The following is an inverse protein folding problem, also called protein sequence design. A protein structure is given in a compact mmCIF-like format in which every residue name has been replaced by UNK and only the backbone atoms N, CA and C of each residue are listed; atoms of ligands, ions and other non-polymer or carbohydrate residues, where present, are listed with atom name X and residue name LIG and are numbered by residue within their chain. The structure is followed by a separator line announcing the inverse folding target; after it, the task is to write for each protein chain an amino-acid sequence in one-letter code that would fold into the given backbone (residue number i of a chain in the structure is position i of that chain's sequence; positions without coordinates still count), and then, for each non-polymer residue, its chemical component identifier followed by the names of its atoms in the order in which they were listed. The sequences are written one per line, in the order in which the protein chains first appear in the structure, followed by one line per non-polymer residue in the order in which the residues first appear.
data_IF_715188059067
#
_entry.id   IF_715188059067
#
_cell.length_a   1.000
_cell.length_b   1.000
_cell.length_c   1.000
_cell.angle_alpha   90.00
_cell.angle_beta   90.00
_cell.angle_gamma   90.00
#
_symmetry.space_group_name_H-M   'P 1'
#
loop_
_entity.id
_entity.type
_entity.pdbx_description
1 polymer ?
#
# COMPACT_ATOMS: atom_id res chain seq x y z
N UNK A 1 -14.34 7.90 -18.24
CA UNK A 1 -14.03 7.32 -19.74
C UNK A 1 -12.51 7.81 -20.14
N UNK A 2 -11.63 7.05 -20.82
CA UNK A 2 -10.92 6.90 -20.91
C UNK A 2 -10.80 8.25 -22.12
N UNK A 3 -10.60 9.48 -21.59
CA UNK A 3 -10.30 10.16 -22.79
C UNK A 3 -9.37 10.70 -23.39
N UNK A 4 -8.29 10.00 -23.65
CA UNK A 4 -6.99 9.63 -24.28
C UNK A 4 -6.70 8.68 -24.79
N UNK A 5 -5.72 8.61 -26.04
CA UNK A 5 -5.10 7.72 -26.91
C UNK A 5 -4.76 6.58 -25.96
N UNK A 6 -5.40 5.55 -26.10
CA UNK A 6 -4.63 4.49 -25.23
C UNK A 6 -3.15 3.96 -25.56
N UNK A 7 -2.44 4.55 -26.90
CA UNK A 7 -1.17 4.19 -27.19
C UNK A 7 -0.15 4.89 -26.44
N UNK A 8 -0.44 5.95 -25.63
CA UNK A 8 -0.10 6.82 -24.47
C UNK A 8 0.11 6.85 -23.73
N UNK A 9 -0.95 5.65 -22.73
CA UNK A 9 -0.98 5.50 -21.06
C UNK A 9 0.40 5.16 -20.69
N UNK A 10 1.02 6.23 -19.57
CA UNK A 10 2.17 5.31 -18.85
C UNK A 10 1.74 5.01 -17.93
N UNK A 11 2.85 3.68 -17.36
CA UNK A 11 2.26 2.75 -16.27
C UNK A 11 2.26 3.50 -15.12
N UNK A 12 2.89 4.36 -14.28
CA UNK A 12 1.84 5.29 -13.09
C UNK A 12 0.37 5.53 -13.47
N UNK A 13 0.16 6.26 -14.74
CA UNK A 13 -1.51 6.76 -15.32
C UNK A 13 -2.16 5.18 -15.16
N UNK A 14 -1.77 4.01 -15.91
CA UNK A 14 -2.29 2.81 -15.66
C UNK A 14 -2.66 2.45 -14.47
N UNK A 15 -1.94 2.51 -12.83
CA UNK A 15 -2.34 2.24 -11.74
C UNK A 15 -2.96 3.39 -11.30
N UNK A 16 -2.96 4.21 -11.18
CA UNK A 16 -3.95 5.72 -10.96
C UNK A 16 -4.96 5.08 -11.69
N UNK A 17 -5.38 4.95 -12.69
CA UNK A 17 -6.86 4.54 -13.11
C UNK A 17 -7.10 3.32 -12.73
N UNK A 18 -6.38 2.11 -12.56
CA UNK A 18 -7.10 1.13 -12.42
C UNK A 18 -7.33 1.02 -10.69
N UNK A 19 -6.75 1.65 -10.07
CA UNK A 19 -7.23 2.00 -8.48
C UNK A 19 -8.22 2.46 -8.25
N UNK A 20 -8.29 3.82 -8.73
CA UNK A 20 -9.55 4.64 -9.34
C UNK A 20 -10.92 3.95 -9.73
N UNK A 21 -11.29 2.84 -10.43
CA UNK A 21 -11.72 2.26 -10.70
C UNK A 21 -12.64 1.19 -10.10
N UNK A 22 -11.24 0.63 -9.80
CA UNK A 22 -11.46 -0.90 -8.80
C UNK A 22 -11.57 -0.11 -7.33
N UNK A 23 -11.26 0.64 -6.71
CA UNK A 23 -11.31 0.56 -5.20
C UNK A 23 -11.68 2.35 -4.84
N UNK A 24 -12.76 2.43 -4.17
CA UNK A 24 -13.39 3.57 -4.04
C UNK A 24 -12.90 4.08 -2.43
N UNK A 25 -13.71 5.57 -2.79
CA UNK A 25 -12.84 5.97 -1.39
C UNK A 25 -12.71 5.35 -0.46
N UNK A 26 -14.03 4.87 -0.33
CA UNK A 26 -14.03 4.07 1.44
C UNK A 26 -13.19 2.77 1.34
N UNK A 27 -13.26 1.64 0.41
CA UNK A 27 -12.46 1.01 0.57
C UNK A 27 -10.86 1.15 0.12
N UNK A 28 -10.16 2.58 -0.50
CA UNK A 28 -9.20 3.11 0.04
C UNK A 28 -8.82 3.59 1.40
N UNK A 29 -9.63 4.00 1.94
CA UNK A 29 -9.79 4.62 3.07
C UNK A 29 -9.85 3.45 4.23
N UNK A 30 -10.34 2.39 4.12
CA UNK A 30 -10.40 1.23 4.43
C UNK A 30 -8.97 0.32 5.04
N UNK A 31 -8.12 0.36 3.65
CA UNK A 31 -7.26 -0.52 3.23
C UNK A 31 -5.87 0.51 3.84
N UNK A 32 -6.00 1.97 4.27
CA UNK A 32 -4.72 2.41 5.13
C UNK A 32 -5.10 2.34 6.22
N UNK A 33 -6.68 2.58 6.76
CA UNK A 33 -6.66 2.48 8.34
C UNK A 33 -6.16 0.87 8.87
N UNK A 34 -6.32 -0.43 7.70
CA UNK A 34 -5.76 -1.58 8.07
C UNK A 34 -4.31 -1.38 7.67
N UNK A 35 -3.55 -0.55 7.30
CA UNK A 35 -1.94 -0.44 6.78
C UNK A 35 -1.83 0.19 8.08
N UNK A 36 -2.00 1.23 8.85
CA UNK A 36 -1.77 2.14 10.04
C UNK A 36 -1.76 1.14 11.24
N UNK A 37 -2.50 0.35 11.48
CA UNK A 37 -3.01 -0.86 12.18
C UNK A 37 -2.26 -1.78 12.44
N UNK A 38 -1.47 -2.36 10.97
CA UNK A 38 -0.64 -3.79 10.45
C UNK A 38 0.15 -4.15 11.82
N UNK A 39 0.40 -5.36 11.91
CA UNK A 39 1.64 -5.54 12.76
C UNK A 39 1.81 -6.97 12.45
N UNK A 40 2.98 -7.74 12.80
CA UNK A 40 3.32 -8.98 12.22
C UNK A 40 2.32 -9.87 13.05
N UNK A 41 1.86 -9.64 14.56
CA UNK A 41 1.03 -10.55 15.03
C UNK A 41 1.30 -12.21 15.11
N UNK A 42 0.63 -13.29 14.44
CA UNK A 42 1.10 -14.52 13.88
C UNK A 42 1.38 -14.76 12.83
N UNK A 43 1.63 -13.81 12.41
CA UNK A 43 2.27 -14.05 10.80
C UNK A 43 3.88 -14.35 10.92
N UNK A 44 4.42 -15.00 9.36
CA UNK A 44 5.79 -15.53 9.48
C UNK A 44 6.17 -13.78 9.03
N UNK A 45 7.62 -13.28 8.98
CA UNK A 45 7.98 -11.96 8.09
C UNK A 45 7.83 -12.38 6.49
N UNK A 46 7.93 -13.15 5.98
CA UNK A 46 7.07 -13.20 4.56
C UNK A 46 6.05 -12.53 4.51
N UNK A 47 4.88 -13.34 4.75
CA UNK A 47 3.85 -13.21 5.18
C UNK A 47 3.04 -11.20 5.29
N UNK A 48 4.11 -10.78 6.49
CA UNK A 48 3.40 -9.72 6.96
C UNK A 48 4.32 -8.65 5.54
N UNK A 49 5.42 -9.08 5.18
CA UNK A 49 6.03 -8.23 4.28
C UNK A 49 4.98 -8.57 3.23
N UNK A 50 4.62 -9.30 2.74
CA UNK A 50 3.64 -9.80 1.27
C UNK A 50 2.89 -8.15 1.92
N UNK A 51 2.43 -8.15 3.09
CA UNK A 51 0.72 -7.87 3.07
C UNK A 51 1.08 -6.11 3.41
N UNK A 52 1.88 -5.98 4.24
CA UNK A 52 3.25 -4.84 4.18
C UNK A 52 3.17 -4.09 2.83
N UNK A 53 3.28 -4.56 1.62
CA UNK A 53 3.63 -4.37 0.34
C UNK A 53 2.55 -4.00 0.14
N UNK A 54 1.21 -4.81 -0.49
CA UNK A 54 0.03 -4.23 -0.73
C UNK A 54 0.02 -3.44 -0.37
N UNK A 55 -0.74 -3.25 1.44
CA UNK A 55 -1.33 -2.34 2.43
C UNK A 55 -0.24 -1.05 2.08
N UNK A 56 1.15 -0.95 1.58
CA UNK A 56 1.22 0.64 1.48
C UNK A 56 1.14 1.27 0.27
N UNK A 57 0.66 0.92 -0.69
CA UNK A 57 -0.07 1.27 -1.92
C UNK A 57 -0.99 1.98 -1.80
N UNK A 58 -1.80 2.13 -0.67
CA UNK A 58 -3.05 2.96 0.02
C UNK A 58 -2.28 4.31 0.92
N UNK A 59 -0.95 4.14 1.41
CA UNK A 59 -0.67 5.00 2.29
C UNK A 59 0.13 5.56 2.00
N UNK A 60 0.49 6.58 0.36
CA UNK A 60 1.78 7.27 0.13
C UNK A 60 2.14 8.04 0.88
N UNK A 61 1.52 8.82 1.56
CA UNK A 61 2.27 9.37 2.48
C UNK A 61 2.79 9.07 4.03
N UNK A 62 2.22 7.95 4.23
CA UNK A 62 2.95 7.21 5.49
C UNK A 62 4.68 6.52 5.21
N UNK A 63 4.96 6.14 3.73
CA UNK A 63 5.43 5.08 3.18
C UNK A 63 6.47 6.26 2.17
N UNK A 64 6.06 7.39 2.38
CA UNK A 64 6.89 8.78 1.40
C UNK A 64 8.18 8.44 1.16
N UNK A 65 9.09 8.27 1.94
CA UNK A 65 10.64 7.84 1.77
C UNK A 65 10.73 6.29 2.25
N UNK A 66 12.38 6.04 1.86
CA UNK A 66 12.91 4.91 2.20
C UNK A 66 13.10 5.01 3.93
N UNK A 67 13.39 6.18 4.61
CA UNK A 67 13.52 5.80 5.96
C UNK A 67 12.39 5.78 6.75
N UNK A 68 10.79 6.16 6.20
CA UNK A 68 10.21 6.35 6.65
C UNK A 68 9.16 5.02 6.46
N UNK A 69 9.28 4.51 5.23
CA UNK A 69 9.13 2.94 5.13
C UNK A 69 9.67 2.13 6.31
N UNK A 70 10.69 2.07 6.19
CA UNK A 70 11.86 1.03 7.25
C UNK A 70 11.48 1.53 8.62
N UNK A 71 11.13 2.76 8.93
CA UNK A 71 10.59 2.59 10.15
C UNK A 71 9.21 2.23 10.44
N UNK A 72 8.27 2.31 9.77
CA UNK A 72 6.73 1.99 9.67
C UNK A 72 6.63 -0.12 9.91
N UNK A 73 7.69 -0.47 8.93
CA UNK A 73 8.33 -1.83 8.67
C UNK A 73 8.50 -2.25 9.59
N UNK A 74 9.17 -1.75 10.71
CA UNK A 74 10.09 -2.12 11.97
C UNK A 74 9.37 -2.02 13.10
N UNK A 75 8.33 -1.28 13.25
CA UNK A 75 7.51 -1.06 14.28
C UNK A 75 6.15 -2.11 14.36
N UNK A 76 5.96 -2.01 13.58
CA UNK A 76 4.93 -3.44 12.89
C UNK A 76 5.58 -4.73 13.59
N UNK A 77 6.85 -4.88 12.98
CA UNK A 77 7.21 -6.03 13.18
C UNK A 77 7.46 -6.84 14.70
N UNK A 78 7.30 -8.28 14.93
CA UNK A 78 7.32 -8.50 16.21
C UNK A 78 8.42 -9.32 16.44
N UNK A 79 9.11 -8.46 17.68
CA UNK A 79 10.70 -8.78 17.95
C UNK A 79 10.28 -10.24 19.12
N UNK A 80 10.08 -11.18 18.38
CA UNK A 80 10.63 -12.53 19.24
C UNK A 80 11.82 -12.45 19.09
N UNK A 81 12.47 -11.75 20.25
CA UNK A 81 13.58 -11.87 21.06
C UNK A 81 13.53 -12.96 22.25
#
# INVERSE_FOLDING_TARGET
MLGGDVSKITWEQFKENFYAKFFSANVKHAKLQEFLKLEQDDMTVEQYDAEFDMLSRFAPDVVKDKAARTEKFLRGLKLDL
#
